data_IF_043306748030
#
_entry.id   IF_043306748030
#
_cell.length_a   1.000
_cell.length_b   1.000
_cell.length_c   1.000
_cell.angle_alpha   90.00
_cell.angle_beta   90.00
_cell.angle_gamma   90.00
#
_symmetry.space_group_name_H-M   'P 1'
#
loop_
_entity.id
_entity.type
_entity.pdbx_description
1 polymer ?
#
# COMPACT_ATOMS: atom_id res chain seq x y z
N UNK A 1 -32.47 -17.97 17.08
CA UNK A 1 -31.44 -18.53 17.59
C UNK A 1 -31.21 -19.93 18.60
N UNK A 2 -32.74 -19.87 18.97
CA UNK A 2 -32.44 -21.00 20.02
C UNK A 2 -33.20 -22.99 19.15
N UNK A 3 -33.82 -22.57 18.13
CA UNK A 3 -34.08 -23.74 17.11
C UNK A 3 -32.60 -24.16 16.02
N UNK A 4 -32.10 -23.34 15.91
CA UNK A 4 -30.96 -23.91 15.35
C UNK A 4 -30.26 -24.45 15.36
N UNK A 5 -29.51 -23.78 17.01
CA UNK A 5 -28.39 -24.16 18.12
C UNK A 5 -28.98 -25.97 18.14
N UNK A 6 -30.29 -26.04 18.53
CA UNK A 6 -30.96 -26.85 18.81
C UNK A 6 -30.86 -28.48 17.69
N UNK A 7 -30.94 -27.86 16.59
CA UNK A 7 -31.40 -28.36 15.17
C UNK A 7 -29.17 -29.24 14.94
N UNK A 8 -28.32 -28.28 14.97
CA UNK A 8 -26.75 -28.39 15.27
C UNK A 8 -26.46 -29.33 16.46
N UNK A 9 -27.11 -29.36 17.45
CA UNK A 9 -27.07 -30.33 18.48
C UNK A 9 -27.44 -31.68 17.98
N UNK A 10 -28.75 -31.56 17.91
CA UNK A 10 -29.60 -33.01 17.27
C UNK A 10 -28.29 -34.04 16.33
N UNK A 11 -28.43 -32.79 15.27
CA UNK A 11 -27.56 -33.61 13.33
C UNK A 11 -26.28 -32.76 13.99
N UNK A 12 -24.91 -33.43 13.98
CA UNK A 12 -23.83 -32.59 13.77
C UNK A 12 -23.25 -32.85 12.45
N UNK A 13 -23.48 -33.74 11.52
CA UNK A 13 -23.30 -33.41 9.85
C UNK A 13 -23.59 -31.94 9.45
N UNK A 14 -24.57 -31.75 10.23
CA UNK A 14 -25.23 -29.92 9.71
C UNK A 14 -24.14 -28.52 9.87
N UNK A 15 -23.88 -28.89 10.97
CA UNK A 15 -22.47 -28.01 11.38
C UNK A 15 -21.83 -27.49 10.40
N UNK A 16 -20.91 -28.29 9.40
CA UNK A 16 -19.97 -27.69 7.92
C UNK A 16 -20.83 -26.82 7.35
N UNK A 17 -22.13 -27.07 7.15
CA UNK A 17 -22.84 -26.00 6.38
C UNK A 17 -23.52 -24.95 6.69
N UNK A 18 -23.76 -25.09 8.46
CA UNK A 18 -23.78 -24.22 8.78
C UNK A 18 -22.61 -22.83 9.15
N UNK A 19 -21.57 -23.18 9.49
CA UNK A 19 -20.42 -22.91 9.30
C UNK A 19 -19.75 -21.87 7.77
N UNK A 20 -20.10 -22.66 7.36
CA UNK A 20 -20.46 -22.12 5.84
C UNK A 20 -20.82 -21.08 5.08
N UNK A 21 -21.90 -20.66 5.54
CA UNK A 21 -23.14 -20.38 5.24
C UNK A 21 -22.99 -18.62 6.24
N UNK A 22 -23.04 -19.39 7.35
CA UNK A 22 -22.83 -18.20 8.53
C UNK A 22 -21.78 -17.33 7.99
N UNK A 23 -20.43 -17.98 7.97
CA UNK A 23 -19.27 -17.67 7.95
C UNK A 23 -19.06 -16.84 6.70
N UNK A 24 -19.98 -16.93 5.63
CA UNK A 24 -19.90 -16.35 3.89
C UNK A 24 -21.22 -15.18 4.44
N UNK A 25 -22.28 -14.83 5.04
CA UNK A 25 -23.03 -13.97 5.72
C UNK A 25 -21.77 -13.15 6.60
N UNK A 26 -21.64 -13.54 7.53
CA UNK A 26 -20.39 -12.37 8.31
C UNK A 26 -19.37 -11.87 7.26
N UNK A 27 -19.22 -12.96 6.55
CA UNK A 27 -17.97 -12.08 5.48
C UNK A 27 -17.71 -11.43 4.58
N UNK A 28 -19.11 -11.14 4.36
CA UNK A 28 -19.83 -10.43 3.28
C UNK A 28 -20.15 -8.65 4.31
N UNK A 29 -20.79 -8.98 5.44
CA UNK A 29 -20.97 -7.69 5.95
C UNK A 29 -19.45 -7.14 6.15
N UNK A 30 -18.70 -8.30 7.08
CA UNK A 30 -17.73 -7.32 7.67
C UNK A 30 -16.60 -6.95 6.50
N UNK A 31 -16.99 -7.27 5.16
CA UNK A 31 -16.36 -6.90 3.54
C UNK A 31 -17.00 -5.49 3.14
N UNK A 32 -17.78 -5.23 3.26
CA UNK A 32 -18.85 -4.61 2.84
C UNK A 32 -18.55 -3.04 3.68
N UNK A 33 -18.59 -3.65 5.55
CA UNK A 33 -17.70 -2.60 6.22
C UNK A 33 -16.94 -1.86 6.50
N UNK A 34 -16.19 -3.08 5.83
CA UNK A 34 -14.02 -2.60 5.89
C UNK A 34 -14.13 -1.87 4.29
N UNK A 35 -14.75 -1.66 3.38
CA UNK A 35 -15.06 -0.96 2.03
C UNK A 35 -15.78 0.38 2.23
N UNK A 36 -16.68 0.28 3.19
CA UNK A 36 -17.06 1.81 3.13
C UNK A 36 -16.94 2.39 4.25
N UNK A 37 -15.59 2.08 5.04
CA UNK A 37 -14.74 2.75 6.09
C UNK A 37 -13.33 3.11 5.11
N UNK A 38 -12.71 2.33 3.93
CA UNK A 38 -11.72 2.38 3.56
C UNK A 38 -11.60 2.85 2.46
N UNK A 39 -12.48 2.68 1.86
CA UNK A 39 -12.54 3.16 0.30
C UNK A 39 -12.94 4.60 -0.07
N UNK A 40 -11.89 5.14 -0.69
CA UNK A 40 -11.82 6.38 -1.51
C UNK A 40 -13.23 6.95 -2.17
N UNK A 41 -14.36 6.18 -3.08
CA UNK A 41 -14.98 6.25 -4.10
C UNK A 41 -16.31 6.33 -3.57
N UNK A 42 -16.96 6.34 -2.24
CA UNK A 42 -17.54 6.54 -1.67
C UNK A 42 -17.71 7.31 -0.57
N UNK A 43 -18.94 8.85 -0.72
CA UNK A 43 -18.65 9.56 0.35
C UNK A 43 -19.42 8.88 1.50
N UNK A 44 -19.11 8.68 2.28
CA UNK A 44 -20.28 7.41 3.47
C UNK A 44 -20.77 8.94 4.63
N UNK A 45 -19.91 9.52 5.24
CA UNK A 45 -19.63 10.82 6.17
C UNK A 45 -19.37 11.82 5.33
N UNK A 46 -20.24 12.86 4.69
CA UNK A 46 -19.82 14.06 3.60
C UNK A 46 -19.55 15.06 5.05
N UNK A 47 -19.82 15.44 6.15
CA UNK A 47 -19.83 16.35 7.42
C UNK A 47 -18.22 16.07 7.83
N UNK A 48 -17.81 14.73 8.27
CA UNK A 48 -16.43 14.77 9.09
C UNK A 48 -15.55 14.43 7.66
N UNK A 49 -15.84 13.92 6.59
CA UNK A 49 -14.51 12.98 5.87
C UNK A 49 -15.19 13.89 4.67
N UNK A 50 -15.34 14.85 3.56
CA UNK A 50 -16.18 15.49 2.50
C UNK A 50 -15.18 14.88 1.21
N UNK A 51 -14.46 14.43 1.60
CA UNK A 51 -13.02 14.77 0.48
C UNK A 51 -11.90 12.88 0.48
N UNK A 52 -12.38 11.91 0.65
CA UNK A 52 -12.39 10.50 1.50
C UNK A 52 -10.75 10.81 0.58
N UNK A 53 -10.81 10.84 -0.71
CA UNK A 53 -9.68 10.65 -1.80
C UNK A 53 -8.33 11.29 -1.06
N UNK A 54 -8.31 12.40 -0.69
CA UNK A 54 -7.36 12.86 0.49
C UNK A 54 -6.90 12.31 1.67
N UNK A 55 -7.44 11.08 2.00
CA UNK A 55 -6.80 10.08 3.15
C UNK A 55 -6.11 8.95 2.39
N UNK A 56 -6.35 9.05 0.99
CA UNK A 56 -5.80 7.42 0.54
C UNK A 56 -3.84 7.81 -0.01
N UNK A 57 -3.12 7.35 1.18
CA UNK A 57 -1.78 7.78 1.09
C UNK A 57 -0.90 6.61 0.74
N UNK A 58 -0.13 6.96 -0.51
CA UNK A 58 0.55 5.86 -1.81
C UNK A 58 1.48 4.61 -1.29
N UNK A 59 1.57 4.54 0.33
CA UNK A 59 2.46 3.34 0.72
C UNK A 59 1.16 2.67 1.39
N UNK A 60 0.30 2.87 2.16
CA UNK A 60 -1.15 1.95 2.52
C UNK A 60 -1.92 1.30 1.82
N UNK A 61 -2.02 0.39 1.46
CA UNK A 61 -2.62 -0.35 0.38
C UNK A 61 -4.26 -0.23 1.28
N UNK A 62 -5.02 -0.22 0.39
CA UNK A 62 -6.44 0.50 0.72
C UNK A 62 -7.43 -0.62 0.17
N UNK A 63 -6.63 -2.20 -0.14
CA UNK A 63 -7.45 -3.47 -0.92
C UNK A 63 -7.53 -4.23 0.72
N UNK A 64 -8.85 -5.15 0.80
CA UNK A 64 -8.48 -6.02 1.63
C UNK A 64 -7.32 -6.61 2.02
N UNK A 65 -6.40 -7.60 0.80
CA UNK A 65 -5.50 -7.95 0.91
C UNK A 65 -4.46 -7.80 0.03
N UNK A 66 -3.54 -8.07 0.18
CA UNK A 66 -2.43 -7.62 -1.10
C UNK A 66 -1.15 -9.04 -0.45
N UNK A 67 -1.16 -9.52 -2.13
CA UNK A 67 -0.19 -10.72 -1.77
C UNK A 67 1.38 -10.45 -1.77
N UNK A 68 1.74 -9.23 -2.11
CA UNK A 68 3.16 -8.19 -2.11
C UNK A 68 2.73 -7.31 -0.86
N UNK A 69 3.12 -8.01 0.01
CA UNK A 69 3.31 -7.13 1.58
C UNK A 69 4.65 -6.54 1.27
N UNK A 70 5.85 -7.00 1.20
CA UNK A 70 7.25 -6.38 0.86
C UNK A 70 6.84 -5.07 0.06
N UNK A 71 6.38 -4.69 -0.88
CA UNK A 71 5.92 -3.84 -1.65
C UNK A 71 5.61 -2.68 -1.10
N UNK A 72 4.47 -2.90 -0.15
CA UNK A 72 3.88 -2.03 0.75
C UNK A 72 4.49 -1.49 1.91
N UNK A 73 5.36 -2.40 2.78
CA UNK A 73 6.23 -2.05 3.88
C UNK A 73 7.49 -1.00 3.18
N UNK A 74 8.00 -1.51 2.25
CA UNK A 74 8.86 -0.68 1.32
C UNK A 74 8.72 1.08 1.37
N UNK A 75 7.61 1.29 0.89
CA UNK A 75 7.27 2.41 0.94
C UNK A 75 6.41 2.99 2.20
N UNK A 76 6.17 2.56 2.96
CA UNK A 76 5.94 2.88 4.51
C UNK A 76 7.66 3.33 4.68
N UNK A 77 8.74 2.65 4.85
CA UNK A 77 9.85 3.24 5.46
C UNK A 77 10.28 4.39 4.73
N UNK A 78 10.44 4.70 3.52
CA UNK A 78 10.54 5.43 2.46
C UNK A 78 9.54 6.37 2.05
N UNK A 79 8.75 7.30 2.63
CA UNK A 79 7.47 7.25 1.61
C UNK A 79 8.22 9.05 0.96
N UNK A 80 7.58 8.66 -0.58
CA UNK A 80 7.83 9.38 -1.75
C UNK A 80 7.28 10.80 -0.80
N UNK A 81 7.94 11.93 -0.97
CA UNK A 81 7.02 12.89 -0.30
C UNK A 81 6.41 13.59 -1.87
N UNK A 82 6.55 13.31 -2.80
CA UNK A 82 6.02 13.73 -3.63
C UNK A 82 5.65 12.35 -4.71
N UNK A 83 4.26 12.36 -5.51
CA UNK A 83 3.92 11.67 -6.23
C UNK A 83 5.12 11.46 -7.56
N UNK A 84 5.14 12.16 -8.07
CA UNK A 84 5.99 12.49 -8.96
C UNK A 84 7.49 11.74 -9.12
N UNK A 85 8.16 11.48 -8.13
CA UNK A 85 8.80 10.86 -7.84
C UNK A 85 9.33 9.78 -8.00
N UNK A 86 7.98 8.64 -7.90
CA UNK A 86 8.13 7.32 -8.41
C UNK A 86 8.20 6.58 -9.19
N UNK A 87 7.81 8.16 -10.41
CA UNK A 87 8.32 7.20 -11.51
C UNK A 87 9.79 7.56 -12.26
N UNK A 88 10.35 8.54 -11.79
CA UNK A 88 11.58 8.75 -11.41
C UNK A 88 12.38 7.33 -11.30
N UNK A 89 12.85 7.03 -12.42
CA UNK A 89 13.64 5.67 -12.66
C UNK A 89 14.51 5.60 -11.04
N UNK A 90 14.50 4.46 -10.52
CA UNK A 90 15.67 4.41 -9.16
C UNK A 90 17.21 4.30 -9.89
N UNK A 91 16.97 4.95 -11.30
CA UNK A 91 18.76 4.88 -11.88
C UNK A 91 19.12 6.45 -11.54
N UNK A 92 17.95 7.30 -11.91
CA UNK A 92 18.48 8.81 -11.72
C UNK A 92 19.25 9.25 -10.19
N UNK A 93 18.74 8.69 -9.28
CA UNK A 93 19.67 8.96 -7.72
C UNK A 93 20.51 8.00 -7.43
N UNK A 94 20.70 6.78 -8.27
CA UNK A 94 21.82 5.80 -8.19
C UNK A 94 22.65 6.39 -9.08
N UNK A 95 22.42 7.31 -10.15
CA UNK A 95 22.82 8.33 -11.29
C UNK A 95 23.60 9.29 -10.46
N UNK A 96 22.58 9.86 -9.90
CA UNK A 96 23.65 10.93 -9.11
C UNK A 96 24.65 10.63 -8.31
N UNK A 97 24.18 9.73 -7.19
CA UNK A 97 24.83 9.13 -6.10
C UNK A 97 26.40 8.53 -6.54
N UNK A 98 25.99 8.12 -8.18
CA UNK A 98 27.23 7.75 -8.60
C UNK A 98 28.04 9.23 -9.17
N UNK A 99 28.04 9.63 -9.56
CA UNK A 99 28.00 10.75 -10.62
C UNK A 99 28.90 11.69 -9.17
N UNK A 100 28.26 11.60 -7.77
CA UNK A 100 28.40 12.38 -6.89
C UNK A 100 29.79 12.21 -6.22
N UNK A 101 29.66 10.33 -6.07
CA UNK A 101 30.88 9.85 -5.67
C UNK A 101 32.15 9.91 -7.04
N UNK A 102 31.82 9.58 -7.68
CA UNK A 102 33.06 9.90 -9.25
C UNK A 102 33.73 11.40 -8.82
N UNK A 103 32.69 12.42 -8.89
CA UNK A 103 33.10 13.64 -8.47
C UNK A 103 34.07 13.78 -7.38
N UNK A 104 33.31 13.23 -6.23
CA UNK A 104 34.10 13.32 -4.92
C UNK A 104 35.55 12.08 -5.27
N UNK A 105 35.87 11.70 -5.80
CA UNK A 105 36.94 10.70 -6.13
C UNK A 105 37.68 11.70 -7.09
N UNK A 106 37.52 12.19 -7.90
CA UNK A 106 37.76 12.88 -9.35
C UNK A 106 38.74 14.20 -8.43
N UNK A 107 37.91 14.53 -7.17
CA UNK A 107 38.17 16.02 -6.99
C UNK A 107 39.16 15.60 -5.29
N UNK A 108 39.64 14.10 -4.75
CA UNK A 108 40.38 13.58 -4.00
C UNK A 108 41.48 13.29 -5.07
N UNK A 109 41.71 13.12 -6.24
CA UNK A 109 42.94 12.34 -7.23
C UNK A 109 43.32 13.77 -7.51
N UNK A 110 42.90 14.97 -7.37
CA UNK A 110 43.71 16.06 -7.95
C UNK A 110 43.18 16.68 -9.26
N UNK A 111 42.37 16.13 -9.88
CA UNK A 111 42.04 16.15 -11.50
C UNK A 111 40.83 17.57 -11.80
N UNK A 112 41.85 18.91 -11.31
CA UNK A 112 41.29 19.83 -11.71
C UNK A 112 40.77 19.50 -13.55
N UNK A 113 40.03 20.61 -13.59
CA UNK A 113 39.30 20.61 -15.14
C UNK A 113 40.25 21.19 -16.24
N UNK A 114 41.23 20.34 -16.19
CA UNK A 114 42.47 20.46 -17.59
C UNK A 114 41.67 20.05 -19.11
N UNK A 115 41.72 21.61 -19.58
CA UNK A 115 41.34 21.43 -21.32
C UNK A 115 39.89 21.83 -21.26
N UNK A 116 40.00 23.02 -21.00
CA UNK A 116 39.26 23.60 -21.78
C UNK A 116 39.91 25.06 -22.60
N UNK A 117 40.78 25.14 -22.47
CA UNK A 117 41.47 26.38 -23.22
C UNK A 117 42.54 25.98 -24.24
N UNK A 118 42.37 25.30 -25.70
CA UNK A 118 42.57 25.05 -26.92
C UNK A 118 42.17 25.34 -28.21
N UNK A 119 41.92 26.31 -28.51
CA UNK A 119 41.35 26.68 -30.28
C UNK A 119 40.33 26.55 -29.92
#
# INVERSE_FOLDING_TARGET
MAAVARLVRRDPSLTPLFVAVGGGVVGALAFGAHYLRNSSDVVVNKKRRPEPWNDVEQHKNTKLFSFNRDFWSSRASNPPQNPREMFRSPSEEVVQAKNKAVEGVREKMGMGKENAAEH
#
